data_IF_019911226576
#
_entry.id   IF_019911226576
#
_cell.length_a   1.000
_cell.length_b   1.000
_cell.length_c   1.000
_cell.angle_alpha   90.00
_cell.angle_beta   90.00
_cell.angle_gamma   90.00
#
_symmetry.space_group_name_H-M   'P 1'
#
loop_
_entity.id
_entity.type
_entity.pdbx_description
1 polymer ?
#
# COMPACT_ATOMS: atom_id res chain seq x y z
N UNK A 1 65.47 39.40 -11.99
CA UNK A 1 63.65 39.27 -11.58
C UNK A 1 63.08 39.57 -12.64
N UNK A 2 63.24 40.59 -13.65
CA UNK A 2 61.92 40.80 -14.56
C UNK A 2 61.97 39.53 -15.17
N UNK A 3 62.89 38.79 -15.89
CA UNK A 3 62.65 37.54 -16.38
C UNK A 3 61.98 36.10 -16.24
N UNK A 4 61.77 35.92 -14.51
CA UNK A 4 61.12 35.39 -13.67
C UNK A 4 59.27 35.52 -13.71
N UNK A 5 59.53 36.81 -13.70
CA UNK A 5 57.88 37.55 -13.76
C UNK A 5 57.11 37.43 -14.61
N UNK A 6 58.09 37.25 -16.03
CA UNK A 6 57.41 36.73 -17.69
C UNK A 6 57.07 35.54 -17.42
N UNK A 7 58.07 34.59 -17.32
CA UNK A 7 58.12 33.13 -17.30
C UNK A 7 56.71 32.65 -16.45
N UNK A 8 56.49 33.24 -15.00
CA UNK A 8 55.25 33.04 -13.90
C UNK A 8 54.04 33.19 -15.14
N UNK A 9 53.94 34.48 -15.50
CA UNK A 9 52.85 34.89 -16.37
C UNK A 9 52.40 34.20 -17.40
N UNK A 10 53.48 33.22 -18.48
CA UNK A 10 53.19 32.43 -19.57
C UNK A 10 52.75 31.56 -19.33
N UNK A 11 53.14 30.73 -17.91
CA UNK A 11 52.72 29.74 -17.32
C UNK A 11 50.88 30.09 -17.42
N UNK A 12 50.42 30.44 -16.78
CA UNK A 12 49.53 31.15 -16.16
C UNK A 12 48.47 30.89 -17.26
N UNK A 13 48.68 31.12 -18.57
CA UNK A 13 47.61 31.68 -19.39
C UNK A 13 47.51 30.31 -20.46
N UNK A 14 48.80 29.29 -20.31
CA UNK A 14 48.63 27.76 -20.94
C UNK A 14 47.71 27.27 -20.82
N UNK A 15 47.17 26.88 -19.83
CA UNK A 15 46.04 26.21 -19.06
C UNK A 15 44.76 27.01 -19.13
N UNK A 16 44.95 27.86 -19.47
CA UNK A 16 43.28 28.98 -19.01
C UNK A 16 42.24 27.92 -19.63
N UNK A 17 42.67 28.09 -21.51
CA UNK A 17 41.49 26.97 -22.36
C UNK A 17 41.38 26.05 -22.03
N UNK A 18 41.94 24.59 -20.85
CA UNK A 18 42.06 24.03 -20.57
C UNK A 18 40.72 23.86 -19.23
N UNK A 19 41.00 25.07 -18.57
CA UNK A 19 39.98 25.17 -17.76
C UNK A 19 38.38 25.88 -17.75
N UNK A 20 38.75 26.30 -18.74
CA UNK A 20 37.36 26.68 -19.97
C UNK A 20 36.52 25.33 -20.55
N UNK A 21 37.30 24.64 -21.32
CA UNK A 21 37.07 23.32 -21.47
C UNK A 21 36.37 22.04 -20.82
N UNK A 22 37.22 22.52 -19.53
CA UNK A 22 36.69 21.30 -18.47
C UNK A 22 35.65 21.68 -18.12
N UNK A 23 35.31 23.54 -17.79
CA UNK A 23 34.14 23.61 -17.51
C UNK A 23 32.97 23.41 -18.68
N UNK A 24 33.46 23.69 -19.86
CA UNK A 24 32.33 23.73 -20.64
C UNK A 24 31.96 21.76 -20.66
N UNK A 25 32.81 20.87 -20.47
CA UNK A 25 32.78 19.63 -20.49
C UNK A 25 31.64 19.43 -19.02
N UNK A 26 31.88 19.98 -18.40
CA UNK A 26 31.19 19.70 -16.87
C UNK A 26 29.65 19.83 -17.13
N UNK A 27 29.58 21.36 -17.58
CA UNK A 27 28.07 21.59 -18.08
C UNK A 27 27.39 21.19 -19.08
N UNK A 28 27.92 20.59 -20.19
CA UNK A 28 27.07 19.41 -21.08
C UNK A 28 27.12 18.68 -20.57
N UNK A 29 28.10 18.29 -19.03
CA UNK A 29 27.54 16.25 -18.62
C UNK A 29 26.12 16.75 -17.59
N UNK A 30 26.35 18.30 -16.96
CA UNK A 30 25.13 18.60 -16.12
C UNK A 30 23.90 18.31 -16.56
N UNK A 31 24.14 19.39 -17.94
CA UNK A 31 22.64 19.26 -18.73
C UNK A 31 22.22 17.90 -19.39
N UNK A 32 22.77 17.13 -19.73
CA UNK A 32 23.20 15.66 -20.11
C UNK A 32 22.44 14.72 -19.16
N UNK A 33 23.06 15.13 -18.07
CA UNK A 33 22.73 14.08 -17.12
C UNK A 33 20.92 14.85 -16.76
N UNK A 34 20.62 16.22 -16.50
CA UNK A 34 19.52 16.69 -16.20
C UNK A 34 18.62 16.35 -17.19
N UNK A 35 18.44 16.38 -18.75
CA UNK A 35 17.56 15.69 -19.38
C UNK A 35 17.43 14.02 -19.45
N UNK A 36 18.80 13.29 -18.84
CA UNK A 36 18.37 12.18 -19.04
C UNK A 36 17.52 11.88 -17.34
N UNK A 37 17.78 12.27 -16.48
CA UNK A 37 17.03 11.93 -15.11
C UNK A 37 15.14 12.43 -15.30
N UNK A 38 15.17 13.76 -16.35
CA UNK A 38 13.72 14.39 -16.12
C UNK A 38 12.75 14.14 -17.39
N UNK A 39 13.75 13.87 -18.38
CA UNK A 39 13.11 13.79 -19.76
C UNK A 39 12.84 12.07 -20.36
N UNK A 40 14.18 11.95 -20.40
CA UNK A 40 14.50 10.52 -20.99
C UNK A 40 14.35 8.86 -20.17
N UNK A 41 14.47 9.20 -19.20
CA UNK A 41 14.52 8.19 -17.82
C UNK A 41 12.44 8.14 -17.13
N UNK A 42 12.19 8.67 -17.11
CA UNK A 42 10.70 9.12 -16.30
C UNK A 42 9.60 8.01 -17.44
N UNK A 43 9.64 7.71 -18.59
CA UNK A 43 8.97 7.02 -19.45
C UNK A 43 9.48 5.63 -19.55
N UNK A 44 11.06 5.10 -19.13
CA UNK A 44 10.83 4.16 -18.93
C UNK A 44 10.33 3.78 -17.31
N UNK A 45 10.22 4.28 -16.40
CA UNK A 45 9.72 4.03 -15.30
C UNK A 45 8.16 3.97 -15.55
N UNK A 46 7.63 4.56 -16.40
CA UNK A 46 6.13 4.65 -16.54
C UNK A 46 6.10 3.05 -17.27
N UNK A 47 6.74 2.79 -18.15
CA UNK A 47 6.44 1.97 -19.22
C UNK A 47 6.77 0.27 -18.12
N UNK A 48 7.52 0.42 -17.24
CA UNK A 48 7.99 -0.50 -16.06
C UNK A 48 6.57 -1.07 -15.94
N UNK A 49 5.87 0.08 -15.07
CA UNK A 49 4.21 -0.15 -14.18
C UNK A 49 3.70 -0.68 -14.94
N UNK A 50 3.25 -0.04 -16.16
CA UNK A 50 2.41 -0.52 -17.37
C UNK A 50 2.55 -2.07 -17.99
N UNK A 51 3.49 -2.37 -18.33
CA UNK A 51 3.99 -3.68 -18.33
C UNK A 51 3.93 -5.06 -17.08
N UNK A 52 4.22 -3.81 -16.40
CA UNK A 52 3.23 -5.16 -15.03
C UNK A 52 2.28 -5.00 -14.51
N UNK A 53 1.44 -3.95 -14.94
CA UNK A 53 -0.09 -4.16 -15.14
C UNK A 53 -0.27 -5.26 -15.89
N UNK A 54 0.07 -5.01 -17.02
CA UNK A 54 -0.57 -5.80 -18.27
C UNK A 54 0.01 -7.61 -18.06
N UNK A 55 0.75 -7.81 -17.07
CA UNK A 55 1.44 -9.00 -16.56
C UNK A 55 0.78 -9.50 -16.22
N UNK A 56 -0.46 -10.23 -16.11
CA UNK A 56 -1.81 -11.07 -15.00
C UNK A 56 -0.76 -12.13 -14.50
N UNK A 57 -0.77 -12.11 -13.41
CA UNK A 57 -0.58 -13.88 -12.79
C UNK A 57 -1.73 -14.40 -12.81
N UNK A 58 -1.78 -15.85 -13.87
CA UNK A 58 -2.55 -16.42 -13.49
C UNK A 58 -3.23 -17.43 -12.39
N UNK A 59 -4.61 -17.92 -12.08
CA UNK A 59 -4.82 -18.18 -10.78
C UNK A 59 -4.65 -19.55 -10.64
N UNK A 60 -3.52 -20.21 -9.75
CA UNK A 60 -2.88 -21.46 -9.84
C UNK A 60 -4.38 -22.24 -9.04
N UNK A 61 -4.54 -21.54 -7.70
CA UNK A 61 -5.45 -21.87 -6.60
C UNK A 61 -6.97 -21.25 -6.48
N UNK A 62 -7.68 -22.14 -5.94
CA UNK A 62 -9.27 -21.62 -5.91
C UNK A 62 -9.44 -22.35 -4.00
N UNK A 63 -10.70 -21.92 -3.67
CA UNK A 63 -11.23 -21.87 -2.44
C UNK A 63 -11.21 -23.00 -2.55
N UNK A 64 -11.28 -24.01 -3.37
CA UNK A 64 -11.90 -25.41 -2.72
C UNK A 64 -10.40 -26.47 -2.38
N UNK A 65 -9.57 -25.96 -2.79
CA UNK A 65 -8.13 -26.83 -2.51
C UNK A 65 -8.58 -26.57 -0.90
N UNK A 66 -9.07 -25.66 -0.24
CA UNK A 66 -9.13 -25.61 1.46
C UNK A 66 -10.40 -25.97 1.71
N UNK A 67 -11.02 -26.78 1.15
CA UNK A 67 -12.79 -27.36 1.33
C UNK A 67 -13.95 -26.33 1.44
N UNK A 68 -13.38 -25.20 0.57
CA UNK A 68 -14.50 -24.07 0.82
C UNK A 68 -15.60 -24.22 -0.42
N UNK A 69 -16.70 -24.18 0.19
CA UNK A 69 -17.81 -23.52 -1.67
C UNK A 69 -17.60 -22.35 -1.69
N UNK A 70 -17.36 -21.75 -3.12
CA UNK A 70 -17.51 -20.79 -3.36
C UNK A 70 -18.14 -20.71 -4.94
N UNK A 71 -18.55 -19.47 -5.20
CA UNK A 71 -18.84 -18.94 -6.89
C UNK A 71 -18.55 -18.05 -7.46
N UNK A 72 -17.82 -17.93 -8.74
CA UNK A 72 -17.44 -17.54 -9.39
C UNK A 72 -18.32 -16.48 -9.85
N UNK A 73 -17.96 -14.87 -9.51
CA UNK A 73 -18.92 -14.00 -9.78
C UNK A 73 -18.50 -12.47 -10.78
N UNK A 74 -19.46 -11.93 -11.28
CA UNK A 74 -18.43 -11.31 -12.55
C UNK A 74 -19.29 -9.84 -11.54
N UNK A 75 -18.88 -8.81 -11.65
CA UNK A 75 -19.45 -7.91 -10.79
C UNK A 75 -19.48 -6.37 -11.96
N UNK A 76 -20.22 -5.51 -12.84
CA UNK A 76 -20.08 -4.80 -13.29
C UNK A 76 -19.79 -3.72 -12.28
N UNK A 77 -18.78 -2.89 -12.89
CA UNK A 77 -18.31 -1.38 -12.02
C UNK A 77 -18.81 -0.03 -13.30
N UNK A 78 -18.86 0.93 -12.73
CA UNK A 78 -18.78 2.08 -13.50
C UNK A 78 -17.74 1.88 -14.28
N UNK A 79 -17.92 2.93 -15.93
CA UNK A 79 -16.71 2.98 -16.45
C UNK A 79 -16.51 1.92 -17.43
N UNK A 80 -17.22 1.09 -17.27
CA UNK A 80 -18.04 -0.52 -18.13
C UNK A 80 -16.36 -1.76 -17.80
N UNK A 81 -16.16 -1.17 -16.28
CA UNK A 81 -14.86 -1.88 -15.99
C UNK A 81 -16.11 -3.56 -15.27
N UNK A 82 -15.52 -4.97 -15.84
CA UNK A 82 -16.34 -5.84 -15.20
C UNK A 82 -14.94 -6.32 -14.09
N UNK A 83 -15.67 -6.36 -12.67
CA UNK A 83 -14.53 -7.24 -11.70
C UNK A 83 -14.71 -9.01 -11.46
N UNK A 84 -13.69 -9.30 -11.49
CA UNK A 84 -13.74 -10.77 -10.90
C UNK A 84 -13.98 -11.26 -9.61
N UNK A 85 -14.31 -12.22 -9.06
CA UNK A 85 -13.95 -12.72 -7.75
C UNK A 85 -14.35 -14.04 -7.32
N UNK A 86 -14.44 -14.50 -6.31
CA UNK A 86 -14.98 -15.25 -5.27
C UNK A 86 -15.98 -15.03 -4.66
N UNK A 87 -17.28 -15.38 -4.46
CA UNK A 87 -18.06 -15.60 -3.31
C UNK A 87 -18.42 -16.36 -2.38
N UNK A 88 -17.67 -16.35 -1.49
CA UNK A 88 -17.50 -17.24 -0.22
C UNK A 88 -18.82 -17.48 0.62
N UNK A 89 -19.93 -18.19 0.24
CA UNK A 89 -20.66 -18.40 2.04
C UNK A 89 -20.43 -18.54 3.10
N UNK A 90 -20.79 -18.13 4.23
CA UNK A 90 -20.52 -18.66 5.60
C UNK A 90 -20.84 -19.96 5.85
N UNK A 91 -20.05 -21.31 6.57
CA UNK A 91 -21.04 -21.96 6.65
C UNK A 91 -21.94 -22.23 7.94
N UNK A 92 -22.15 -20.85 8.14
CA UNK A 92 -22.94 -20.43 9.15
C UNK A 92 -24.60 -19.83 8.83
N UNK A 93 -25.61 -20.90 8.97
CA UNK A 93 -27.17 -19.95 8.70
C UNK A 93 -27.43 -18.67 9.25
N UNK A 94 -26.65 -18.38 10.03
CA UNK A 94 -26.49 -16.69 10.28
C UNK A 94 -25.20 -16.42 10.22
N UNK A 95 -24.47 -15.50 9.20
CA UNK A 95 -23.08 -14.88 9.31
C UNK A 95 -23.38 -13.90 10.31
N UNK A 96 -22.00 -13.68 10.71
CA UNK A 96 -21.31 -13.05 11.48
C UNK A 96 -21.16 -11.67 11.03
N UNK A 97 -21.01 -11.69 9.86
CA UNK A 97 -21.10 -10.40 8.42
C UNK A 97 -20.31 -10.58 7.32
N UNK A 98 -20.37 -9.48 6.41
CA UNK A 98 -19.63 -9.76 5.03
C UNK A 98 -18.39 -9.23 4.98
N UNK A 99 -17.49 -9.82 4.47
CA UNK A 99 -16.18 -8.46 4.07
C UNK A 99 -15.76 -8.87 2.58
N UNK A 100 -15.68 -7.62 1.96
CA UNK A 100 -15.28 -7.57 0.65
C UNK A 100 -13.64 -7.52 0.96
N UNK A 101 -12.87 -8.33 0.60
CA UNK A 101 -11.56 -8.54 0.72
C UNK A 101 -10.83 -8.44 -0.88
N UNK A 102 -9.47 -7.81 -0.80
CA UNK A 102 -8.92 -7.49 -2.19
C UNK A 102 -7.18 -7.44 -1.92
N UNK A 103 -6.51 -7.33 -2.82
CA UNK A 103 -5.07 -8.32 -3.05
C UNK A 103 -4.48 -6.66 -3.05
N UNK A 104 -2.93 -7.20 -3.11
CA UNK A 104 -1.94 -6.03 -2.86
C UNK A 104 -1.56 -5.32 -5.26
N UNK A 105 -0.73 -4.65 -5.12
CA UNK A 105 -0.55 -4.25 -6.53
C UNK A 105 -0.10 -5.53 -7.45
N UNK A 106 -0.26 -5.44 -8.87
CA UNK A 106 0.20 -6.79 -9.31
C UNK A 106 -0.24 -8.17 -9.40
N UNK A 107 -0.89 -8.61 -8.19
CA UNK A 107 -1.22 -9.67 -7.56
C UNK A 107 -2.76 -9.98 -8.35
N UNK A 108 -3.47 -11.18 -8.10
CA UNK A 108 -4.53 -11.58 -7.95
C UNK A 108 -5.05 -11.69 -6.57
N UNK A 109 -6.31 -12.37 -6.09
CA UNK A 109 -6.89 -12.59 -5.20
C UNK A 109 -6.59 -13.89 -4.52
N UNK A 110 -6.11 -14.40 -5.23
CA UNK A 110 -5.23 -15.70 -4.14
C UNK A 110 -4.21 -15.26 -3.16
N UNK A 111 -3.55 -13.96 -3.58
CA UNK A 111 -2.58 -13.65 -2.60
C UNK A 111 -3.16 -13.10 -0.97
N UNK A 112 -4.84 -13.19 -0.88
CA UNK A 112 -5.51 -12.97 0.37
C UNK A 112 -6.37 -13.95 0.43
N UNK A 113 -6.59 -15.12 -0.15
CA UNK A 113 -7.38 -16.44 -0.20
C UNK A 113 -6.94 -17.10 0.98
N UNK A 114 -5.57 -17.48 1.80
CA UNK A 114 -5.57 -17.73 3.22
C UNK A 114 -6.03 -16.48 4.45
N UNK A 115 -6.22 -15.56 4.08
CA UNK A 115 -7.62 -14.52 4.91
C UNK A 115 -8.75 -14.87 4.71
N UNK A 116 -9.36 -15.10 3.64
CA UNK A 116 -10.36 -15.41 3.66
C UNK A 116 -10.86 -16.85 3.82
N UNK A 117 -9.94 -17.51 3.86
CA UNK A 117 -10.20 -18.99 4.18
C UNK A 117 -10.27 -18.71 5.87
N UNK A 118 -9.42 -18.23 6.54
CA UNK A 118 -9.61 -17.89 7.99
C UNK A 118 -10.91 -16.88 8.60
N UNK A 119 -11.00 -16.42 7.48
CA UNK A 119 -12.66 -15.44 8.23
C UNK A 119 -13.90 -16.05 7.81
N UNK A 120 -13.37 -17.28 7.36
CA UNK A 120 -15.04 -18.13 6.01
C UNK A 120 -15.09 -19.02 7.79
N UNK A 121 -13.76 -20.04 8.15
CA UNK A 121 -14.32 -20.52 8.87
C UNK A 121 -14.35 -20.18 10.84
N UNK A 122 -14.15 -18.64 10.74
CA UNK A 122 -14.62 -17.76 11.79
C UNK A 122 -16.16 -17.63 11.63
N UNK A 123 -16.50 -18.15 10.48
CA UNK A 123 -18.08 -18.05 10.39
C UNK A 123 -18.42 -16.22 9.57
N UNK A 124 -17.64 -15.65 8.77
CA UNK A 124 -18.37 -14.01 8.12
C UNK A 124 -18.31 -15.20 6.49
N UNK A 125 -19.20 -14.35 6.18
CA UNK A 125 -19.13 -14.58 4.88
C UNK A 125 -18.46 -13.31 3.76
N UNK A 126 -17.20 -13.93 2.75
CA UNK A 126 -16.29 -13.48 2.03
C UNK A 126 -16.75 -13.08 0.63
N UNK A 127 -16.22 -12.04 -0.14
CA UNK A 127 -16.50 -11.63 -1.59
C UNK A 127 -14.59 -11.18 -1.13
N UNK A 128 -13.96 -11.99 -1.80
CA UNK A 128 -12.63 -12.02 -2.97
C UNK A 128 -12.72 -11.80 -4.03
N UNK A 129 -12.18 -10.68 -4.35
CA UNK A 129 -12.29 -9.76 -6.11
C UNK A 129 -10.33 -9.78 -6.58
N UNK A 130 -10.71 -9.78 -7.46
CA UNK A 130 -9.29 -9.37 -8.22
C UNK A 130 -9.69 -7.26 -8.48
N UNK A 131 -8.68 -6.62 -7.77
CA UNK A 131 -9.50 -5.53 -8.44
C UNK A 131 -9.23 -4.80 -10.20
N UNK A 132 -9.37 -3.96 -10.17
CA UNK A 132 -9.63 -3.20 -11.68
C UNK A 132 -7.95 -3.45 -12.42
N UNK A 133 -8.07 -3.92 -13.41
CA UNK A 133 -6.80 -4.30 -13.87
C UNK A 133 -5.55 -5.49 -13.62
N UNK A 134 -6.35 -6.26 -12.73
CA UNK A 134 -5.47 -7.19 -12.05
C UNK A 134 -6.16 -8.75 -12.16
N UNK A 135 -5.59 -9.80 -11.98
CA UNK A 135 -5.91 -11.11 -12.33
C UNK A 135 -7.16 -11.37 -13.55
N UNK A 136 -8.44 -11.57 -13.28
CA UNK A 136 -9.34 -11.63 -14.32
C UNK A 136 -10.53 -10.68 -14.52
N UNK A 137 -10.27 -9.56 -13.88
CA UNK A 137 -10.58 -8.26 -13.73
C UNK A 137 -10.40 -7.64 -15.18
N UNK A 138 -11.91 -6.76 -15.54
CA UNK A 138 -11.57 -6.12 -16.57
C UNK A 138 -10.58 -5.27 -16.76
N UNK A 139 -9.60 -4.51 -18.08
CA UNK A 139 -8.96 -3.93 -18.16
C UNK A 139 -8.63 -2.42 -17.22
N UNK A 140 -8.16 -2.03 -16.95
CA UNK A 140 -7.75 -0.63 -16.10
C UNK A 140 -6.20 -0.78 -16.13
N UNK A 141 -6.18 0.70 -16.15
CA UNK A 141 -4.42 1.46 -15.60
C UNK A 141 -4.62 1.19 -13.81
N UNK A 142 -3.42 1.20 -13.60
CA UNK A 142 -3.04 0.97 -11.96
C UNK A 142 -3.03 2.71 -11.73
N UNK A 143 -3.85 2.95 -10.92
CA UNK A 143 -4.00 4.36 -10.23
C UNK A 143 -3.54 4.72 -8.72
N UNK A 144 -3.27 3.90 -8.17
CA UNK A 144 -2.41 3.92 -6.72
C UNK A 144 -3.96 3.86 -5.53
N UNK A 145 -4.97 3.26 -6.04
CA UNK A 145 -5.76 2.92 -5.20
C UNK A 145 -7.17 4.49 -5.78
N UNK A 146 -6.88 5.08 -6.49
CA UNK A 146 -7.58 5.80 -6.83
C UNK A 146 -9.07 5.76 -8.06
N UNK A 147 -8.56 5.25 -8.75
CA UNK A 147 -10.14 4.12 -9.32
C UNK A 147 -10.37 3.28 -8.65
N UNK A 148 -9.54 2.24 -8.21
CA UNK A 148 -9.61 0.95 -7.68
C UNK A 148 -10.47 0.92 -6.10
N UNK A 149 -10.62 2.53 -5.96
CA UNK A 149 -11.47 2.62 -4.66
C UNK A 149 -12.90 2.12 -5.02
N UNK A 150 -12.98 2.82 -6.23
CA UNK A 150 -14.82 2.17 -6.58
C UNK A 150 -14.71 1.17 -6.81
N UNK A 151 -14.39 0.25 -6.41
CA UNK A 151 -14.45 -1.73 -6.68
C UNK A 151 -15.31 -1.75 -5.46
N UNK A 152 -14.68 -1.34 -4.60
CA UNK A 152 -15.44 -1.66 -3.46
C UNK A 152 -16.92 -1.40 -3.50
N UNK A 153 -17.27 -0.03 -3.61
CA UNK A 153 -18.76 -0.13 -3.70
C UNK A 153 -19.30 -0.78 -4.70
N UNK A 154 -18.79 -0.79 -5.89
CA UNK A 154 -19.37 -1.67 -6.45
C UNK A 154 -19.62 -2.86 -6.67
N UNK A 155 -18.52 -3.71 -5.63
CA UNK A 155 -19.21 -4.94 -4.52
C UNK A 155 -20.19 -5.15 -3.95
N UNK A 156 -20.04 -4.09 -3.14
CA UNK A 156 -21.07 -3.92 -1.82
C UNK A 156 -22.14 -3.63 -2.30
N UNK A 157 -22.52 -2.97 -3.50
CA UNK A 157 -24.14 -2.85 -4.35
C UNK A 157 -24.55 -4.58 -4.96
N UNK A 158 -23.08 -4.49 -5.28
CA UNK A 158 -23.74 -6.06 -6.20
C UNK A 158 -24.34 -7.25 -5.18
N UNK A 159 -23.15 -7.22 -3.92
CA UNK A 159 -23.99 -8.19 -3.12
C UNK A 159 -25.24 -7.50 -2.44
N UNK A 160 -25.65 -6.85 -2.07
CA UNK A 160 -27.10 -5.74 -1.58
C UNK A 160 -27.85 -5.85 -2.81
N UNK A 161 -27.75 -5.98 -3.81
CA UNK A 161 -28.99 -6.15 -4.90
C UNK A 161 -29.29 -8.09 -5.05
N UNK A 162 -28.34 -8.55 -4.93
CA UNK A 162 -28.79 -9.77 -4.20
C UNK A 162 -29.27 -10.47 -2.91
N UNK A 163 -29.31 -9.05 -2.22
CA UNK A 163 -29.72 -9.80 -0.83
C UNK A 163 -28.53 -10.54 -0.06
N UNK A 164 -27.45 -10.79 -0.56
CA UNK A 164 -26.23 -11.39 0.14
C UNK A 164 -25.44 -10.95 0.84
N UNK A 165 -25.59 -9.56 1.14
CA UNK A 165 -24.85 -8.84 2.48
C UNK A 165 -25.87 -8.85 3.41
N UNK A 166 -25.28 -9.54 5.23
CA UNK A 166 -24.81 -9.63 6.27
C UNK A 166 -24.55 -8.17 6.94
N UNK A 167 -25.02 -8.08 7.84
CA UNK A 167 -24.00 -6.86 8.60
C UNK A 167 -23.36 -7.49 9.81
N UNK A 168 -22.01 -6.57 10.03
CA UNK A 168 -21.89 -5.33 9.25
C UNK A 168 -20.61 -5.88 8.31
N UNK A 169 -20.78 -4.85 7.11
CA UNK A 169 -19.96 -5.14 5.89
C UNK A 169 -19.02 -4.38 6.09
N UNK A 170 -17.54 -5.14 5.79
CA UNK A 170 -16.11 -4.23 6.55
C UNK A 170 -15.21 -4.67 4.60
N UNK A 171 -14.63 -3.63 4.42
CA UNK A 171 -13.85 -3.18 3.63
C UNK A 171 -12.13 -3.82 4.30
N UNK A 172 -12.04 -4.47 3.44
CA UNK A 172 -10.50 -5.22 3.82
C UNK A 172 -9.86 -5.32 2.44
N UNK A 173 -8.57 -4.83 2.50
CA UNK A 173 -7.49 -4.64 1.55
C UNK A 173 -6.41 -5.30 1.99
N UNK A 174 -5.75 -5.51 0.86
CA UNK A 174 -3.94 -5.40 1.33
C UNK A 174 -2.95 -4.73 0.90
N UNK A 175 -2.19 -3.76 1.32
CA UNK A 175 -1.00 -3.18 0.43
C UNK A 175 -1.99 -2.14 -0.62
N UNK A 176 -2.02 -2.24 -1.67
CA UNK A 176 -2.55 -1.35 -2.53
C UNK A 176 -4.39 -1.50 -2.38
N UNK A 177 -4.98 -2.91 -2.15
CA UNK A 177 -6.12 -3.19 -1.48
C UNK A 177 -6.26 -2.14 -0.48
N UNK A 178 -5.40 -2.33 0.44
CA UNK A 178 -5.62 -1.31 1.90
C UNK A 178 -5.83 0.19 1.48
N UNK A 179 -4.93 0.60 0.39
CA UNK A 179 -5.25 2.09 0.10
C UNK A 179 -6.40 2.01 -0.60
N UNK A 180 -7.24 1.42 -1.47
CA UNK A 180 -8.74 1.31 -1.97
C UNK A 180 -9.38 1.32 -1.53
N UNK A 181 -9.57 0.47 0.26
CA UNK A 181 -10.36 0.56 1.10
C UNK A 181 -10.89 1.57 1.60
N UNK A 182 -9.20 2.21 2.76
CA UNK A 182 -9.11 3.79 3.08
C UNK A 182 -9.68 4.44 2.20
N UNK A 183 -9.34 5.08 0.94
CA UNK A 183 -10.03 6.04 0.02
C UNK A 183 -11.35 5.72 -0.10
N UNK A 184 -12.21 4.53 -0.25
CA UNK A 184 -13.83 4.29 -0.36
C UNK A 184 -14.55 4.35 0.69
N UNK A 185 -13.47 4.47 2.08
CA UNK A 185 -14.42 4.33 3.20
C UNK A 185 -14.59 5.59 3.65
N UNK A 186 -14.29 6.75 2.79
CA UNK A 186 -14.27 8.17 3.10
C UNK A 186 -15.69 8.78 2.83
N UNK A 187 -16.45 8.37 1.45
CA UNK A 187 -17.20 8.25 1.57
C UNK A 187 -18.46 7.26 1.19
N UNK A 188 -17.96 5.76 1.88
CA UNK A 188 -18.99 4.73 1.33
C UNK A 188 -20.45 4.91 2.80
N UNK A 189 -21.17 4.39 2.44
CA UNK A 189 -22.75 4.75 2.44
C UNK A 189 -23.05 2.60 3.24
N UNK A 190 -21.37 2.08 2.88
CA UNK A 190 -22.00 0.57 2.70
C UNK A 190 -21.28 -0.20 3.90
N UNK A 191 -20.25 0.43 4.12
CA UNK A 191 -19.08 0.10 4.80
C UNK A 191 -19.19 0.36 6.49
N UNK A 192 -19.15 -0.91 7.27
CA UNK A 192 -19.04 -0.55 8.91
C UNK A 192 -18.09 -0.32 9.52
N UNK A 193 -17.29 -0.80 8.38
CA UNK A 193 -15.83 -0.79 9.30
C UNK A 193 -14.54 -0.69 7.69
N UNK A 194 -13.23 -0.65 8.39
CA UNK A 194 -11.67 -0.86 7.28
C UNK A 194 -11.08 -1.43 7.98
N UNK A 195 -10.29 -2.76 7.09
CA UNK A 195 -9.15 -3.28 8.06
C UNK A 195 -8.27 -3.11 6.59
N UNK A 196 -7.02 -2.31 6.90
CA UNK A 196 -5.95 -1.69 6.37
C UNK A 196 -4.66 -2.18 6.35
N UNK A 197 -4.31 -3.53 5.79
CA UNK A 197 -3.16 -4.00 5.87
C UNK A 197 -2.00 -4.17 4.98
N UNK A 198 -1.15 -3.46 5.85
CA UNK A 198 0.17 -2.99 5.12
C UNK A 198 0.36 -1.57 4.21
N UNK A 199 -1.02 -0.75 4.34
CA UNK A 199 -1.29 0.65 3.34
C UNK A 199 -0.05 1.47 3.81
N UNK A 200 0.21 1.64 2.26
CA UNK A 200 2.04 2.40 1.95
C UNK A 200 1.08 4.05 2.21
N UNK A 201 1.25 5.29 2.28
CA UNK A 201 0.93 6.45 2.70
C UNK A 201 1.24 7.19 1.51
N UNK A 202 2.23 6.88 0.83
CA UNK A 202 2.24 7.65 -1.02
C UNK A 202 2.88 6.95 -1.91
N UNK A 203 2.50 7.23 -3.12
CA UNK A 203 3.35 6.37 -4.32
C UNK A 203 5.15 6.61 -3.94
N UNK A 204 4.90 7.77 -3.80
CA UNK A 204 6.48 8.06 -3.88
C UNK A 204 7.53 7.04 -2.78
N UNK A 205 6.86 6.67 -2.20
CA UNK A 205 6.74 5.28 -1.07
C UNK A 205 6.99 4.42 -1.51
N UNK A 206 6.30 3.93 -2.57
CA UNK A 206 6.57 2.59 -3.59
C UNK A 206 7.51 3.23 -4.81
N UNK A 207 7.71 4.09 -5.09
CA UNK A 207 8.80 4.36 -6.06
C UNK A 207 10.16 4.36 -6.04
N UNK A 208 10.19 5.15 -4.77
CA UNK A 208 11.79 4.92 -3.87
C UNK A 208 12.13 3.83 -3.68
N UNK A 209 11.35 2.57 -3.67
CA UNK A 209 11.45 1.35 -2.74
C UNK A 209 11.52 0.44 -3.98
N UNK A 210 10.90 0.16 -4.60
CA UNK A 210 10.52 -0.82 -5.61
C UNK A 210 10.56 -0.55 -6.93
N UNK A 211 10.77 0.27 -7.66
CA UNK A 211 10.76 0.87 -8.85
C UNK A 211 12.38 0.90 -9.35
N UNK A 212 12.37 1.08 -10.38
CA UNK A 212 13.92 1.55 -11.05
C UNK A 212 14.20 2.73 -10.83
N UNK A 213 13.28 3.39 -10.81
CA UNK A 213 13.37 5.29 -10.55
C UNK A 213 13.71 5.43 -8.68
N UNK A 214 13.77 4.17 -7.90
CA UNK A 214 14.57 4.56 -6.55
C UNK A 214 15.81 5.53 -6.77
N UNK A 215 16.90 5.37 -7.01
CA UNK A 215 17.98 6.42 -7.38
C UNK A 215 17.66 7.85 -7.37
N UNK A 216 16.36 7.81 -8.27
CA UNK A 216 16.28 9.04 -8.24
C UNK A 216 14.98 9.99 -7.38
N UNK A 217 14.37 9.26 -6.66
CA UNK A 217 13.01 9.26 -6.30
C UNK A 217 13.08 10.23 -5.08
N UNK A 218 14.30 11.29 -4.55
CA UNK A 218 14.65 11.45 -3.43
C UNK A 218 14.60 13.09 -4.40
N UNK A 219 14.73 13.23 -5.94
CA UNK A 219 15.25 14.49 -6.31
C UNK A 219 13.94 15.26 -6.80
N UNK A 220 14.10 16.45 -6.03
CA UNK A 220 12.83 17.04 -6.63
C UNK A 220 12.20 16.96 -7.86
N UNK A 221 10.46 17.08 -8.31
CA UNK A 221 10.05 16.88 -9.64
C UNK A 221 10.38 15.74 -10.40
N UNK A 222 10.90 14.70 -9.85
CA UNK A 222 11.28 13.69 -10.68
C UNK A 222 10.01 12.75 -10.38
N UNK A 223 9.38 12.78 -9.38
CA UNK A 223 8.13 11.55 -9.16
C UNK A 223 6.92 12.61 -9.88
N UNK A 224 6.63 13.46 -9.81
CA UNK A 224 6.00 14.56 -11.01
C UNK A 224 6.31 13.79 -12.51
N UNK A 225 7.84 14.25 -13.17
CA UNK A 225 8.02 13.68 -14.45
C UNK A 225 7.98 12.21 -14.18
N UNK A 226 7.61 11.24 -13.60
CA UNK A 226 7.41 10.09 -13.94
C UNK A 226 5.42 10.16 -14.16
N UNK A 227 4.74 10.77 -13.01
CA UNK A 227 3.44 10.61 -13.27
C UNK A 227 2.91 11.11 -14.46
N UNK A 228 3.90 12.88 -15.13
CA UNK A 228 3.58 12.75 -17.00
C UNK A 228 3.88 11.86 -17.70
N UNK A 229 4.86 11.08 -17.54
CA UNK A 229 5.01 10.04 -18.33
C UNK A 229 3.97 9.20 -18.53
N UNK A 230 3.64 8.94 -17.23
CA UNK A 230 2.39 7.70 -17.15
C UNK A 230 0.86 8.01 -17.82
N UNK A 231 0.72 9.17 -17.02
CA UNK A 231 -0.25 10.46 -18.16
C UNK A 231 -0.20 9.56 -19.53
N UNK A 232 0.77 10.09 -19.82
CA UNK A 232 0.97 10.08 -21.43
C UNK A 232 0.79 8.71 -21.77
N UNK A 233 0.60 7.57 -21.68
CA UNK A 233 0.58 6.20 -21.66
C UNK A 233 -0.65 5.90 -21.12
N UNK A 234 -1.58 6.04 -20.33
CA UNK A 234 -2.74 6.19 -19.78
C UNK A 234 -3.68 6.71 -19.67
N UNK A 235 -3.49 8.02 -19.67
CA UNK A 235 -4.40 8.92 -19.86
C UNK A 235 -5.18 9.21 -18.56
N UNK A 236 -4.52 8.82 -17.53
CA UNK A 236 -4.43 9.20 -16.42
C UNK A 236 -3.68 10.63 -15.76
N UNK A 237 -4.36 11.85 -15.59
CA UNK A 237 -4.40 12.77 -14.97
C UNK A 237 -3.48 12.61 -13.25
N UNK A 238 -2.73 11.71 -13.24
CA UNK A 238 -2.54 11.87 -11.71
C UNK A 238 -1.75 12.84 -11.16
N UNK A 239 -1.73 13.64 -10.33
CA UNK A 239 -0.61 14.20 -8.86
C UNK A 239 -0.10 13.37 -8.17
N UNK A 240 1.04 14.08 -7.50
CA UNK A 240 1.86 13.14 -5.86
C UNK A 240 0.65 13.79 -5.11
N UNK A 241 -0.71 14.57 -5.37
CA UNK A 241 -1.48 14.49 -4.00
C UNK A 241 -2.30 13.71 -4.07
N UNK A 242 -2.91 13.19 -5.30
CA UNK A 242 -3.76 12.07 -5.68
C UNK A 242 -3.62 11.03 -5.11
N UNK A 243 -2.05 11.07 -4.71
CA UNK A 243 -1.29 9.23 -4.34
C UNK A 243 -1.16 9.55 -3.00
N UNK A 244 -1.69 10.55 -2.31
CA UNK A 244 -1.02 10.80 -0.73
C UNK A 244 -2.60 10.41 -0.25
N UNK A 245 -1.88 9.49 1.21
CA UNK A 245 -2.98 8.42 1.76
C UNK A 245 -3.43 10.13 3.10
N UNK A 246 -2.78 10.55 3.23
CA UNK A 246 -2.75 11.50 4.52
C UNK A 246 -3.60 12.15 4.72
N UNK A 247 -4.63 13.40 3.24
CA UNK A 247 -5.52 13.52 3.64
C UNK A 247 -7.04 12.79 3.19
N UNK A 248 -6.55 11.87 3.28
CA UNK A 248 -7.99 10.81 2.84
C UNK A 248 -8.02 9.88 4.12
N UNK A 249 -7.12 9.73 5.18
CA UNK A 249 -7.39 9.45 6.45
C UNK A 249 -7.86 9.95 7.34
N UNK A 250 -7.29 11.42 7.35
CA UNK A 250 -8.21 12.69 8.18
C UNK A 250 -9.54 12.79 7.71
N UNK A 251 -10.14 12.49 6.60
CA UNK A 251 -11.23 12.30 6.58
C UNK A 251 -12.44 10.83 7.20
N UNK A 252 -11.49 10.07 7.80
CA UNK A 252 -12.35 9.24 8.23
C UNK A 252 -12.40 9.11 9.43
N UNK A 253 -14.04 10.01 9.76
CA UNK A 253 -14.04 10.29 11.19
C UNK A 253 -15.01 9.29 12.38
N UNK A 254 -16.18 8.44 11.50
CA UNK A 254 -16.65 7.88 12.46
C UNK A 254 -16.46 6.35 12.42
N UNK A 255 -15.81 6.40 11.21
CA UNK A 255 -15.35 4.73 10.79
C UNK A 255 -14.57 3.48 11.08
N UNK A 256 -14.88 2.72 12.37
CA UNK A 256 -14.15 2.00 12.64
C UNK A 256 -12.94 1.73 11.66
N UNK A 257 -11.88 1.36 12.30
CA UNK A 257 -10.25 1.00 10.96
C UNK A 257 -9.61 0.48 12.12
N UNK A 258 -8.95 -0.94 11.64
CA UNK A 258 -8.01 -1.19 11.85
C UNK A 258 -6.66 -1.47 11.01
N UNK A 259 -5.97 -0.87 11.35
CA UNK A 259 -4.20 -0.94 10.76
C UNK A 259 -3.67 -1.67 10.98
N UNK A 260 -2.84 -2.55 10.22
CA UNK A 260 -2.17 -4.11 10.43
C UNK A 260 -0.59 -3.37 9.70
N UNK A 261 0.33 -3.55 10.26
CA UNK A 261 1.57 -3.72 9.77
C UNK A 261 2.77 -4.50 9.72
N UNK A 262 3.57 -4.76 9.04
CA UNK A 262 4.64 -5.73 9.63
C UNK A 262 5.83 -5.24 10.33
N UNK A 263 6.56 -5.64 11.53
CA UNK A 263 7.58 -4.21 11.77
C UNK A 263 9.19 -4.67 11.28
N UNK A 264 9.03 -5.09 10.09
CA UNK A 264 9.98 -5.35 9.36
C UNK A 264 9.60 -5.21 7.58
N UNK A 265 8.18 -4.49 7.69
CA UNK A 265 8.12 -3.99 6.63
C UNK A 265 9.10 -2.37 5.97
N UNK A 266 9.56 -3.16 5.10
CA UNK A 266 10.41 -2.61 4.42
C UNK A 266 9.72 -1.89 3.58
N UNK A 267 8.74 -2.18 2.61
CA UNK A 267 7.80 -1.15 2.33
C UNK A 267 6.60 -0.21 2.37
N UNK A 268 5.71 -1.02 3.48
CA UNK A 268 5.25 0.27 4.08
C UNK A 268 5.66 0.18 5.50
N UNK A 269 6.25 1.20 5.16
CA UNK A 269 7.13 1.40 6.76
C UNK A 269 6.41 1.05 8.15
N UNK A 270 6.26 0.51 9.28
CA UNK A 270 5.74 0.46 10.11
C UNK A 270 5.37 1.94 10.81
N UNK A 271 6.27 3.00 10.97
CA UNK A 271 6.04 4.29 11.64
C UNK A 271 5.68 5.50 10.46
N UNK A 272 5.28 5.02 8.90
CA UNK A 272 4.48 5.60 8.03
C UNK A 272 3.04 4.93 7.98
N UNK A 273 2.94 3.61 8.52
CA UNK A 273 1.08 3.36 9.10
C UNK A 273 0.65 3.75 10.21
N UNK A 274 1.69 3.77 11.13
CA UNK A 274 1.54 4.82 12.55
C UNK A 274 1.24 5.94 11.83
N UNK A 275 1.87 7.07 11.59
CA UNK A 275 1.37 8.09 10.79
C UNK A 275 -0.29 8.11 10.37
N UNK A 276 -0.37 7.34 9.53
CA UNK A 276 -1.71 7.20 9.18
C UNK A 276 -2.80 7.12 10.22
N UNK A 277 -2.27 6.05 11.07
CA UNK A 277 -3.10 5.53 12.38
C UNK A 277 -3.37 6.90 13.38
N UNK A 278 -2.17 7.52 13.39
CA UNK A 278 -2.60 9.21 14.50
C UNK A 278 -3.29 10.00 13.37
N UNK A 279 -3.35 9.69 12.74
CA UNK A 279 -3.54 11.64 11.59
C UNK A 279 -5.38 10.75 11.01
N UNK A 280 -5.74 9.57 11.29
CA UNK A 280 -7.14 8.96 11.40
C UNK A 280 -8.01 9.33 12.66
N UNK A 281 -9.08 10.30 12.30
CA UNK A 281 -9.79 10.95 13.65
C UNK A 281 -11.05 9.90 14.03
N UNK A 282 -11.07 8.92 13.80
CA UNK A 282 -11.96 7.88 14.27
C UNK A 282 -11.93 7.59 15.58
N UNK A 283 -12.82 7.25 16.41
CA UNK A 283 -12.32 6.94 17.81
C UNK A 283 -12.24 5.62 17.97
N UNK A 284 -12.39 4.62 17.08
CA UNK A 284 -12.42 3.33 17.06
C UNK A 284 -11.09 2.69 16.37
N UNK A 285 -10.28 3.79 15.96
CA UNK A 285 -8.99 3.10 15.10
C UNK A 285 -7.74 2.50 15.94
N UNK A 286 -7.62 1.17 15.54
CA UNK A 286 -6.53 0.62 15.93
C UNK A 286 -5.14 -0.16 15.15
N UNK A 287 -4.24 -0.21 15.81
CA UNK A 287 -2.68 -0.01 15.32
C UNK A 287 -2.15 -1.46 15.71
N UNK A 288 -2.02 -2.16 15.02
CA UNK A 288 -1.55 -3.78 15.26
C UNK A 288 -0.04 -3.46 14.41
N UNK A 289 0.84 -4.11 15.01
CA UNK A 289 2.64 -4.47 14.64
C UNK A 289 2.55 -6.00 14.74
N UNK A 290 3.10 -7.05 13.70
CA UNK A 290 2.94 -8.07 13.43
C UNK A 290 4.66 -8.23 13.26
N UNK A 291 5.13 -8.74 14.28
CA UNK A 291 6.39 -9.23 14.84
C UNK A 291 7.11 -9.45 13.69
N UNK A 292 8.58 -9.31 13.51
CA UNK A 292 9.37 -9.47 12.62
C UNK A 292 9.08 -9.32 11.03
N UNK A 293 7.19 -9.11 10.86
CA UNK A 293 7.58 -9.38 9.75
C UNK A 293 7.62 -8.57 8.05
N UNK A 294 7.62 -8.91 7.22
CA UNK A 294 7.88 -8.41 6.11
C UNK A 294 6.27 -7.63 5.27
N UNK A 295 6.57 -6.95 4.42
CA UNK A 295 5.27 -6.81 3.29
C UNK A 295 4.42 -7.78 3.33
N UNK A 296 4.79 -8.99 2.85
CA UNK A 296 3.58 -10.17 2.55
C UNK A 296 3.64 -10.51 3.48
N UNK A 297 4.17 -10.82 4.66
CA UNK A 297 4.55 -11.82 5.81
C UNK A 297 3.18 -11.46 6.80
N UNK A 298 2.62 -10.32 6.80
CA UNK A 298 2.01 -10.26 7.94
C UNK A 298 0.82 -11.05 8.39
N UNK A 299 0.02 -11.64 7.51
CA UNK A 299 -0.49 -12.84 7.96
C UNK A 299 0.42 -14.17 8.27
N UNK A 300 1.44 -14.04 7.34
CA UNK A 300 1.79 -15.98 7.85
C UNK A 300 3.13 -15.95 8.79
N UNK A 301 3.53 -15.09 9.22
CA UNK A 301 5.01 -15.01 9.78
C UNK A 301 4.35 -15.25 11.34
N UNK A 302 3.19 -14.69 12.03
CA UNK A 302 2.74 -15.10 13.87
C UNK A 302 1.13 -15.03 13.23
N UNK A 303 0.42 -15.94 13.04
CA UNK A 303 -0.72 -15.94 12.66
C UNK A 303 -1.21 -15.64 13.74
N UNK A 304 -1.33 -16.24 14.82
CA UNK A 304 -1.66 -16.14 16.07
C UNK A 304 -2.05 -14.77 16.44
N UNK A 305 -0.97 -13.95 16.38
CA UNK A 305 -1.22 -12.48 16.34
C UNK A 305 -1.94 -11.47 15.77
N UNK A 306 -2.08 -11.80 14.51
CA UNK A 306 -3.06 -11.77 13.39
C UNK A 306 -4.12 -11.84 13.57
N UNK A 307 -4.54 -13.15 13.55
CA UNK A 307 -6.61 -13.96 13.51
C UNK A 307 -6.45 -13.31 14.93
N UNK A 308 -6.20 -12.88 15.88
CA UNK A 308 -6.75 -12.44 17.91
C UNK A 308 -7.12 -11.13 17.26
N UNK A 309 -5.62 -10.50 16.86
CA UNK A 309 -6.09 -8.72 16.56
C UNK A 309 -7.35 -8.38 15.66
N UNK A 310 -7.26 -9.39 14.58
CA UNK A 310 -8.40 -9.21 13.69
C UNK A 310 -9.85 -9.58 14.12
N UNK A 311 -9.83 -10.98 14.55
CA UNK A 311 -11.18 -11.10 15.33
C UNK A 311 -11.61 -10.46 16.75
N UNK A 312 -10.38 -9.66 17.39
CA UNK A 312 -10.93 -8.99 18.81
C UNK A 312 -11.55 -7.76 17.76
N UNK A 313 -11.13 -7.13 17.36
CA UNK A 313 -11.75 -5.63 16.30
C UNK A 313 -13.08 -5.67 15.53
N UNK A 314 -13.31 -7.16 14.98
CA UNK A 314 -14.42 -7.61 14.34
C UNK A 314 -15.74 -8.10 15.74
N UNK A 315 -15.13 -8.71 16.63
CA UNK A 315 -15.78 -8.73 17.92
C UNK A 315 -16.44 -7.44 18.52
N UNK A 316 -15.40 -6.58 18.68
CA UNK A 316 -15.99 -5.16 19.59
C UNK A 316 -16.90 -4.23 17.95
N UNK A 317 -16.47 -4.49 16.99
CA UNK A 317 -17.60 -3.83 15.61
C UNK A 317 -19.03 -4.46 16.12
N UNK A 318 -19.51 -5.64 16.01
CA UNK A 318 -20.29 -6.25 16.05
C UNK A 318 -20.89 -6.08 17.76
N UNK A 319 -20.49 -6.17 18.65
CA UNK A 319 -20.69 -6.27 20.10
C UNK A 319 -20.53 -4.72 20.85
N UNK A 320 -20.19 -3.99 20.40
CA UNK A 320 -19.72 -2.59 20.38
C UNK A 320 -18.07 -2.14 21.04
N UNK A 321 -17.91 -1.50 20.65
CA UNK A 321 -16.61 -0.92 21.09
C UNK A 321 -16.18 -0.71 22.66
N UNK A 322 -15.37 -0.72 23.29
CA UNK A 322 -15.12 -0.62 24.60
C UNK A 322 -14.27 0.76 24.70
N UNK A 323 -14.62 1.72 26.16
CA UNK A 323 -14.68 3.12 25.90
C UNK A 323 -13.06 3.47 24.73
N UNK A 324 -13.20 4.12 24.06
CA UNK A 324 -11.71 4.81 23.51
C UNK A 324 -10.54 5.11 24.12
N UNK A 325 -10.86 5.58 25.50
CA UNK A 325 -9.30 5.65 26.11
C UNK A 325 -9.00 4.78 26.59
N UNK A 326 -10.26 3.95 27.42
CA UNK A 326 -9.15 3.02 28.36
C UNK A 326 -8.63 2.19 27.13
N UNK A 327 -8.98 1.70 25.95
CA UNK A 327 -8.42 1.22 24.54
C UNK A 327 -7.06 1.65 24.09
N UNK A 328 -6.86 3.00 24.34
CA UNK A 328 -5.42 3.79 23.90
C UNK A 328 -4.70 3.72 25.00
N UNK A 329 -4.82 3.92 25.98
CA UNK A 329 -4.32 3.88 27.68
C UNK A 329 -3.62 2.16 27.46
N UNK A 330 -4.55 1.33 26.97
CA UNK A 330 -4.15 -0.49 27.31
C UNK A 330 -2.96 -0.43 25.73
N UNK A 331 -3.08 0.05 24.75
CA UNK A 331 -2.23 0.46 23.65
C UNK A 331 -1.05 0.76 23.82
N UNK A 332 -1.23 2.00 24.43
CA UNK A 332 0.02 2.95 24.70
C UNK A 332 0.94 1.93 25.83
N UNK A 333 0.52 1.31 26.77
CA UNK A 333 1.07 0.55 27.79
C UNK A 333 1.97 -0.64 26.90
N UNK A 334 1.22 -1.34 26.32
CA UNK A 334 1.88 -1.84 25.23
C UNK A 334 3.04 -1.86 24.24
N UNK A 335 2.78 -0.56 23.63
CA UNK A 335 3.81 0.00 23.10
C UNK A 335 4.78 0.34 23.69
N UNK A 336 4.77 1.23 24.33
CA UNK A 336 6.07 1.04 25.79
C UNK A 336 6.71 0.02 26.67
N UNK A 337 5.93 -1.11 26.41
CA UNK A 337 6.45 -2.57 26.54
C UNK A 337 7.51 -2.86 25.63
N UNK A 338 6.71 -3.04 24.61
CA UNK A 338 7.59 -3.19 22.96
C UNK A 338 8.27 -2.44 22.87
N UNK A 339 8.74 -1.47 22.92
CA UNK A 339 9.68 -0.32 22.62
C UNK A 339 10.96 -0.64 24.04
N UNK A 340 10.57 -1.06 25.27
CA UNK A 340 11.39 -1.33 26.48
C UNK A 340 11.98 -2.54 25.95
N UNK A 341 11.17 -3.68 25.11
CA UNK A 341 12.01 -4.72 25.05
C UNK A 341 13.09 -4.61 23.83
N UNK A 342 12.66 -4.07 22.73
CA UNK A 342 13.47 -3.66 21.55
C UNK A 342 14.86 -3.47 22.20
N UNK A 343 14.72 -2.17 22.99
CA UNK A 343 15.72 -1.36 23.87
C UNK A 343 16.59 -2.62 24.22
N UNK A 344 16.11 -3.38 25.19
CA UNK A 344 17.36 -4.15 25.78
C UNK A 344 17.66 -5.28 25.45
N UNK A 345 16.85 -6.01 23.94
CA UNK A 345 17.60 -6.58 22.72
C UNK A 345 19.04 -6.16 22.23
N UNK A 346 18.77 -4.21 21.86
CA UNK A 346 19.74 -4.00 21.33
C UNK A 346 20.80 -3.60 22.81
N UNK A 347 20.76 -3.89 23.42
CA UNK A 347 22.31 -3.11 24.89
C UNK A 347 22.45 -4.53 24.81
N UNK A 348 21.93 -5.39 24.83
CA UNK A 348 22.19 -6.89 24.89
C UNK A 348 23.18 -7.45 23.42
N UNK A 349 22.82 -6.90 23.15
CA UNK A 349 24.12 -7.32 21.44
C UNK A 349 25.01 -6.34 21.53
N UNK A 350 25.03 -5.22 22.16
CA UNK A 350 26.42 -4.20 22.31
C UNK A 350 27.34 -5.04 23.27
N UNK A 351 26.99 -5.83 23.92
CA UNK A 351 28.00 -5.97 24.97
C UNK A 351 28.87 -7.31 25.12
N UNK A 352 28.70 -8.68 23.82
CA UNK A 352 29.15 -9.42 23.45
C UNK A 352 30.54 -9.08 22.84
N UNK A 353 31.97 -9.66 23.88
CA UNK A 353 32.99 -9.11 23.25
C UNK A 353 33.35 -10.23 22.30
N UNK A 354 34.10 -9.45 20.78
CA UNK A 354 34.51 -10.45 19.45
C UNK A 354 35.85 -10.89 20.24
N UNK A 355 34.88 -13.00 20.28
CA UNK A 355 36.15 -13.66 20.71
C UNK A 355 36.97 -14.20 19.15
#
# INVERSE_FOLDING_TARGET
MAKQIKNSQLHKGKYQWLKWLLGILCLLALLGGTVFIYILFPPVVAETIVKASDHRQPLTETPKKFGLNYEDVLIPCSEGVTLSGWWLPSPLSKPLGTILLTHGVFHNREQVLNRAVFLVGKGYQVLVFDQRGNGLSGNSPVSGGLLEAGDFPACAKYLADRRWVRQPLIYFGFSLGAISALRAGVSTQYAQAIVADSPLPTLKSYVSRRTIGAPFAWLPGFLGSCLKAYDLKTGLALTENDLDLMPVVKQIKNLPVLYITGERDDLARPEEVQQLFAHTPSPHRRLVYIPEAGHEETFTKYPIVYEKSLMEFLTDLRDGFPDARKYEEEQMKTIKLLEKQVSMKQKGHSEQPMK
#
